data_IF_319566427601
#
_entry.id   IF_319566427601
#
_cell.length_a   1.000
_cell.length_b   1.000
_cell.length_c   1.000
_cell.angle_alpha   90.00
_cell.angle_beta   90.00
_cell.angle_gamma   90.00
#
_symmetry.space_group_name_H-M   'P 1'
#
loop_
_entity.id
_entity.type
_entity.pdbx_description
1 polymer ?
#
# COMPACT_ATOMS: atom_id res chain seq x y z
N UNK A 1 4.22 -3.97 22.83
CA UNK A 1 2.66 -2.91 23.05
C UNK A 1 2.53 -2.59 21.00
N UNK A 2 1.77 -3.42 20.95
CA UNK A 2 0.54 -3.22 19.44
C UNK A 2 0.13 -1.93 19.17
N UNK A 3 0.67 -0.36 19.11
CA UNK A 3 -0.14 0.73 18.95
C UNK A 3 -0.50 0.73 16.93
N UNK A 4 -2.04 0.53 17.66
CA UNK A 4 -2.79 0.49 15.89
C UNK A 4 -2.40 2.01 15.07
N UNK A 5 -1.64 2.04 14.27
CA UNK A 5 -1.06 3.24 13.81
C UNK A 5 -2.65 4.16 13.44
N UNK A 6 -2.66 5.61 13.59
CA UNK A 6 -3.38 6.55 13.60
C UNK A 6 -3.59 6.87 11.96
N UNK A 7 -4.14 6.75 10.90
CA UNK A 7 -4.24 6.70 10.11
C UNK A 7 -5.20 8.07 10.43
N UNK A 8 -4.72 9.12 8.67
CA UNK A 8 -5.13 10.26 8.62
C UNK A 8 -6.13 10.35 7.26
N UNK A 9 -6.65 11.29 7.26
CA UNK A 9 -7.75 11.53 6.20
C UNK A 9 -7.20 12.24 5.01
N UNK A 10 -7.62 11.14 3.54
CA UNK A 10 -6.87 11.66 2.86
C UNK A 10 -6.98 13.26 2.05
N UNK A 11 -5.63 14.13 1.84
CA UNK A 11 -6.10 15.51 1.17
C UNK A 11 -5.64 15.25 -0.43
N UNK A 12 -6.52 15.43 -1.19
CA UNK A 12 -6.24 14.73 -2.93
C UNK A 12 -5.58 15.64 -3.96
N UNK A 13 -5.48 17.17 -2.91
CA UNK A 13 -4.68 18.38 -3.24
C UNK A 13 -3.28 18.52 -3.26
N UNK A 14 -2.48 17.33 -2.35
CA UNK A 14 -1.47 16.78 -1.94
C UNK A 14 -0.92 15.83 -2.78
N UNK A 15 0.20 15.69 -2.68
CA UNK A 15 0.80 14.70 -2.88
C UNK A 15 0.90 13.31 -2.46
N UNK A 16 0.77 12.48 -2.73
CA UNK A 16 0.73 10.77 -2.18
C UNK A 16 1.93 10.20 -2.36
N UNK A 17 2.69 9.58 -1.12
CA UNK A 17 3.94 9.13 -0.96
C UNK A 17 3.53 7.53 -1.05
N UNK A 18 4.11 6.55 -1.90
CA UNK A 18 3.78 5.32 -1.38
C UNK A 18 5.00 4.29 -1.69
N UNK A 19 4.89 4.05 0.16
CA UNK A 19 6.34 3.19 0.18
C UNK A 19 5.79 1.73 0.49
N UNK A 20 6.64 0.74 -0.55
CA UNK A 20 6.81 -0.43 -0.58
C UNK A 20 7.84 -1.06 0.25
N UNK A 21 7.39 -2.12 0.86
CA UNK A 21 8.64 -3.14 1.48
C UNK A 21 8.53 -4.23 0.70
N UNK A 22 9.52 -4.97 0.35
CA UNK A 22 9.37 -6.57 -0.11
C UNK A 22 10.36 -7.65 0.33
N UNK A 23 10.01 -8.49 1.66
CA UNK A 23 10.57 -9.42 2.07
C UNK A 23 10.39 -10.55 1.45
N UNK A 24 11.39 -11.64 1.40
CA UNK A 24 10.87 -12.97 1.39
C UNK A 24 9.85 -13.91 1.87
N UNK A 25 9.08 -13.50 3.14
CA UNK A 25 7.84 -13.69 3.73
C UNK A 25 6.74 -13.22 3.21
N UNK A 26 6.85 -11.80 2.61
CA UNK A 26 5.55 -11.23 2.57
C UNK A 26 6.09 -9.26 1.99
N UNK A 27 4.91 -8.99 1.37
CA UNK A 27 5.11 -7.80 0.87
C UNK A 27 4.34 -6.68 1.51
N UNK A 28 4.73 -5.66 1.58
CA UNK A 28 4.22 -4.58 2.83
C UNK A 28 4.03 -3.01 1.93
N UNK A 29 2.53 -2.20 1.86
CA UNK A 29 2.92 -0.96 1.30
C UNK A 29 2.13 0.06 1.88
N UNK A 30 2.75 1.11 2.17
CA UNK A 30 2.19 2.61 3.01
C UNK A 30 1.87 3.35 2.11
N UNK A 31 0.83 3.65 2.19
CA UNK A 31 0.35 5.46 1.45
C UNK A 31 0.80 6.41 3.01
N UNK A 32 1.00 7.51 2.54
CA UNK A 32 1.38 8.30 3.39
C UNK A 32 1.50 9.81 2.54
N UNK A 33 1.02 11.08 3.37
CA UNK A 33 1.16 12.18 2.94
C UNK A 33 1.51 13.31 4.05
N UNK A 34 2.37 14.41 3.85
CA UNK A 34 3.40 14.39 4.83
C UNK A 34 3.44 13.76 6.06
N UNK A 35 3.99 12.52 6.02
CA UNK A 35 4.92 11.90 7.16
C UNK A 35 3.42 10.95 8.04
N UNK A 36 2.09 11.68 7.30
CA UNK A 36 1.38 10.74 8.28
C UNK A 36 0.59 9.54 7.39
N UNK A 37 0.35 8.61 7.98
CA UNK A 37 0.24 7.36 7.22
C UNK A 37 -1.93 7.39 7.05
N UNK A 38 -2.14 7.24 5.52
CA UNK A 38 -3.48 7.32 5.04
C UNK A 38 -3.66 5.69 5.02
N UNK A 39 -3.36 4.81 4.45
CA UNK A 39 -3.12 3.22 4.38
C UNK A 39 -2.50 2.81 4.05
N UNK A 40 -2.26 1.35 4.75
CA UNK A 40 -1.38 0.30 5.12
C UNK A 40 -1.80 -0.69 4.45
N UNK A 41 -1.59 -2.01 3.54
CA UNK A 41 -1.29 -2.77 2.74
C UNK A 41 -0.09 -3.70 3.54
N UNK A 42 -0.67 -4.89 3.38
CA UNK A 42 0.52 -6.14 4.05
C UNK A 42 -0.19 -7.23 3.55
N UNK A 43 0.36 -8.01 2.75
CA UNK A 43 0.35 -9.36 2.22
C UNK A 43 0.79 -10.57 2.39
N UNK A 44 0.86 -11.24 3.47
CA UNK A 44 2.21 -12.57 3.66
C UNK A 44 2.00 -13.35 2.46
N UNK A 45 3.25 -13.96 1.91
CA UNK A 45 3.47 -14.73 0.40
C UNK A 45 2.86 -15.86 0.88
N UNK A 46 2.30 -16.78 0.21
CA UNK A 46 2.20 -18.47 0.28
C UNK A 46 3.48 -18.59 -0.05
N UNK A 47 3.36 -20.35 1.47
CA UNK A 47 4.68 -20.76 1.52
C UNK A 47 5.23 -20.81 -0.10
N UNK A 48 4.46 -21.22 -1.27
CA UNK A 48 5.17 -21.45 -2.40
C UNK A 48 5.92 -20.29 -3.46
N UNK A 49 5.59 -18.73 -2.74
CA UNK A 49 5.78 -17.90 -3.05
C UNK A 49 6.80 -17.18 -2.53
N UNK A 50 7.27 -18.04 -1.27
CA UNK A 50 8.29 -17.62 -0.47
C UNK A 50 9.89 -18.28 -1.16
N UNK A 51 9.64 -18.77 -1.97
CA UNK A 51 11.03 -19.68 -2.66
C UNK A 51 11.03 -18.68 -4.12
N UNK A 52 10.26 -18.12 -4.58
CA UNK A 52 10.47 -17.32 -5.58
C UNK A 52 11.94 -16.18 -5.88
N UNK A 53 12.19 -15.55 -7.17
CA UNK A 53 13.43 -14.76 -6.70
C UNK A 53 13.02 -13.32 -6.57
N UNK A 54 13.56 -12.78 -6.15
CA UNK A 54 13.72 -11.51 -5.66
C UNK A 54 12.75 -10.41 -6.81
N UNK A 55 13.08 -11.04 -8.15
CA UNK A 55 12.52 -10.20 -9.30
C UNK A 55 11.06 -10.40 -9.03
N UNK A 56 10.34 -11.57 -9.09
CA UNK A 56 8.82 -12.38 -9.19
C UNK A 56 8.40 -11.15 -7.66
N UNK A 57 8.80 -11.56 -6.52
CA UNK A 57 8.36 -10.29 -5.21
C UNK A 57 8.45 -8.70 -5.67
N UNK A 58 9.58 -8.24 -6.56
CA UNK A 58 9.16 -6.86 -6.92
C UNK A 58 8.15 -6.75 -7.89
N UNK A 59 7.53 -7.60 -8.63
CA UNK A 59 6.74 -7.38 -9.57
C UNK A 59 5.37 -7.88 -9.13
N UNK A 60 5.19 -8.47 -7.80
CA UNK A 60 4.35 -8.28 -6.70
C UNK A 60 3.69 -7.01 -6.27
N UNK A 61 5.31 -6.16 -6.10
CA UNK A 61 5.03 -5.01 -5.38
C UNK A 61 4.89 -4.14 -6.25
N UNK A 62 4.95 -4.06 -7.57
CA UNK A 62 4.16 -3.48 -8.56
C UNK A 62 2.49 -3.18 -8.57
N UNK A 63 2.37 -4.73 -8.71
CA UNK A 63 0.85 -5.01 -8.29
C UNK A 63 0.21 -4.39 -7.23
N UNK A 64 0.47 -4.39 -6.08
CA UNK A 64 0.76 -3.36 -4.35
C UNK A 64 0.51 -2.62 -4.50
N UNK A 65 1.53 -1.88 -5.39
CA UNK A 65 1.37 -0.16 -5.53
C UNK A 65 0.44 0.29 -6.46
N UNK A 66 0.01 -0.47 -7.37
CA UNK A 66 -1.64 -0.32 -8.43
C UNK A 66 -2.79 -0.37 -7.44
N UNK A 67 -2.58 -1.36 -6.96
CA UNK A 67 -3.98 -1.25 -5.80
C UNK A 67 -4.27 -0.38 -4.82
N UNK A 68 -3.21 -0.14 -4.70
CA UNK A 68 -3.29 1.37 -3.16
C UNK A 68 -3.40 2.51 -4.26
N UNK A 69 -3.24 2.85 -5.89
CA UNK A 69 -3.30 3.75 -6.83
C UNK A 69 -4.61 3.97 -7.54
N UNK A 70 -4.90 2.09 -7.76
CA UNK A 70 -6.85 2.28 -7.52
C UNK A 70 -7.34 2.68 -6.31
N UNK A 71 -7.13 2.02 -5.20
CA UNK A 71 -7.48 2.61 -3.89
C UNK A 71 -8.16 4.69 -4.06
N UNK A 72 -7.27 4.81 -4.31
CA UNK A 72 -6.66 6.26 -4.60
C UNK A 72 -7.91 7.04 -4.96
N UNK A 73 -7.96 6.23 -6.61
CA UNK A 73 -8.90 6.55 -7.55
C UNK A 73 -10.58 6.14 -7.23
N UNK A 74 -10.61 5.34 -6.52
CA UNK A 74 -12.22 4.73 -5.50
C UNK A 74 -12.36 5.46 -4.85
N UNK A 75 -11.50 6.32 -3.94
CA UNK A 75 -11.69 7.31 -2.93
C UNK A 75 -12.29 8.59 -3.53
N UNK A 76 -11.17 8.48 -4.69
CA UNK A 76 -11.81 9.71 -5.49
C UNK A 76 -13.32 10.03 -5.94
N UNK A 77 -13.74 8.79 -6.90
CA UNK A 77 -15.02 8.32 -7.43
C UNK A 77 -16.14 8.17 -6.04
N UNK A 78 -16.02 8.29 -5.34
CA UNK A 78 -17.07 7.60 -3.74
C UNK A 78 -17.31 9.14 -3.20
N UNK A 79 -16.67 10.26 -2.80
CA UNK A 79 -16.85 11.59 -2.73
C UNK A 79 -16.99 12.26 -3.38
N UNK A 80 -16.92 12.24 -4.50
CA UNK A 80 -17.12 13.06 -6.14
C UNK A 80 -18.93 13.11 -6.29
N UNK A 81 -19.66 12.28 -5.54
CA UNK A 81 -21.19 11.97 -6.07
C UNK A 81 -21.40 12.56 -4.61
N UNK A 82 -22.19 14.16 -4.36
CA UNK A 82 -22.73 14.35 -3.58
C UNK A 82 -22.05 16.29 -4.10
#
# INVERSE_FOLDING_TARGET
MLKSPILALPNFDEEFIIKTDASGLGIGAVLQQHGHLIACLSKILAPRHQSVSTYEIELLDVDIQGCLALHRDLLLTSIGRD
#
